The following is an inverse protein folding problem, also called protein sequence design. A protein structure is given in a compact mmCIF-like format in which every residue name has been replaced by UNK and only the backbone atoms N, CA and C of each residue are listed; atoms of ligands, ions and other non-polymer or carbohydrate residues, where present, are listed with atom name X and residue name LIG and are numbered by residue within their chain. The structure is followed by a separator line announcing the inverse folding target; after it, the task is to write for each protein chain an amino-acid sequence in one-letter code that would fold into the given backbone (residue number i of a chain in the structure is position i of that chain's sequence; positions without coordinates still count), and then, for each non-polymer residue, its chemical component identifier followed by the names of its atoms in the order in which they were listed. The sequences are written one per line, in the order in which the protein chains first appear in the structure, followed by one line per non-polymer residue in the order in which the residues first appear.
data_IF_561489280944
#
_entry.id   IF_561489280944
#
_cell.length_a   1.000
_cell.length_b   1.000
_cell.length_c   1.000
_cell.angle_alpha   90.00
_cell.angle_beta   90.00
_cell.angle_gamma   90.00
#
_symmetry.space_group_name_H-M   'P 1'
#
loop_
_entity.id
_entity.type
_entity.pdbx_description
1 polymer ?
#
# COMPACT_ATOMS: atom_id res chain seq x y z
N UNK A 1 -3.77 3.84 -25.81
CA UNK A 1 -2.85 2.68 -25.54
C UNK A 1 -1.92 2.09 -24.28
N UNK A 2 -2.23 1.57 -23.38
CA UNK A 2 -0.91 1.00 -22.65
C UNK A 2 0.15 0.55 -23.10
N UNK A 3 1.56 0.72 -23.18
CA UNK A 3 2.03 0.30 -24.02
C UNK A 3 2.83 -1.17 -23.24
N UNK A 4 3.33 -1.88 -23.38
CA UNK A 4 3.33 -3.67 -23.14
C UNK A 4 5.02 -3.36 -22.21
N UNK A 5 6.05 -2.36 -22.25
CA UNK A 5 7.02 -2.23 -21.33
C UNK A 5 5.85 -1.02 -19.86
N UNK A 6 4.86 0.12 -20.28
CA UNK A 6 4.37 0.62 -19.35
C UNK A 6 3.44 -0.30 -18.84
N UNK A 7 2.79 -1.66 -18.77
CA UNK A 7 1.90 -2.55 -18.08
C UNK A 7 2.58 -3.20 -17.17
N UNK A 8 4.08 -3.46 -17.87
CA UNK A 8 5.20 -4.31 -16.64
C UNK A 8 5.53 -3.35 -15.80
N UNK A 9 5.96 -1.95 -15.59
CA UNK A 9 6.60 -0.89 -15.01
C UNK A 9 5.16 -0.70 -13.98
N UNK A 10 3.95 -0.93 -14.68
CA UNK A 10 3.04 -0.67 -13.39
C UNK A 10 2.85 -2.17 -12.31
N UNK A 11 2.51 -2.88 -13.00
CA UNK A 11 2.84 -4.04 -12.07
C UNK A 11 3.93 -3.81 -11.17
N UNK A 12 5.29 -3.97 -11.37
CA UNK A 12 6.84 -3.74 -10.56
C UNK A 12 6.19 -2.26 -9.69
N UNK A 13 5.52 -1.39 -9.85
CA UNK A 13 5.03 -0.20 -8.94
C UNK A 13 4.08 -0.82 -7.92
N UNK A 14 2.82 -1.54 -8.51
CA UNK A 14 1.86 -2.17 -7.90
C UNK A 14 2.33 -2.82 -6.67
N UNK A 15 3.41 -3.76 -7.26
CA UNK A 15 3.78 -4.92 -6.26
C UNK A 15 5.11 -4.29 -5.17
N UNK A 16 5.30 -3.77 -5.65
CA UNK A 16 6.43 -2.69 -5.09
C UNK A 16 5.45 -2.12 -3.51
N UNK A 17 4.39 -1.47 -3.61
CA UNK A 17 3.80 -0.93 -2.84
C UNK A 17 3.02 -1.74 -1.59
N UNK A 18 2.48 -2.69 -2.56
CA UNK A 18 1.98 -4.15 -1.64
C UNK A 18 2.83 -4.78 -0.83
N UNK A 19 4.42 -4.85 -1.12
CA UNK A 19 5.25 -5.18 -0.12
C UNK A 19 5.46 -4.52 0.63
N UNK A 20 5.79 -3.16 0.63
CA UNK A 20 6.47 -2.31 1.50
C UNK A 20 5.78 -1.98 2.44
N UNK A 21 4.46 -1.36 2.16
CA UNK A 21 3.66 -0.82 3.07
C UNK A 21 3.05 -1.63 4.21
N UNK A 22 2.91 -2.72 4.52
CA UNK A 22 2.78 -3.90 5.51
C UNK A 22 3.93 -3.67 6.59
N UNK A 23 4.85 -3.44 5.89
CA UNK A 23 6.49 -3.20 6.77
C UNK A 23 6.44 -2.07 7.64
N UNK A 24 5.84 -0.79 6.72
CA UNK A 24 5.82 0.65 7.22
C UNK A 24 4.60 0.79 8.02
N UNK A 25 3.98 -0.21 7.94
CA UNK A 25 2.92 -0.37 8.83
C UNK A 25 3.02 -0.94 10.46
N UNK A 26 4.42 -1.92 10.43
CA UNK A 26 4.05 -2.68 11.69
C UNK A 26 5.32 -1.77 12.65
N UNK A 27 5.60 -0.82 11.62
CA UNK A 27 6.71 0.25 12.10
C UNK A 27 6.19 1.71 12.49
N UNK A 28 4.92 1.99 12.41
CA UNK A 28 3.98 2.58 12.99
C UNK A 28 3.64 1.92 13.89
N UNK A 29 3.02 0.62 14.08
CA UNK A 29 2.61 0.33 15.18
C UNK A 29 3.51 0.55 16.38
N UNK A 30 4.56 0.01 15.91
CA UNK A 30 5.61 -0.12 17.12
C UNK A 30 6.33 1.12 17.44
N UNK A 31 6.06 2.22 17.08
CA UNK A 31 6.37 3.68 17.42
C UNK A 31 5.89 4.32 18.74
N UNK A 32 6.50 4.80 19.72
CA UNK A 32 5.61 4.93 21.14
C UNK A 32 4.98 6.35 20.63
N UNK A 33 4.91 7.20 19.59
CA UNK A 33 4.12 8.08 19.98
C UNK A 33 2.70 7.95 18.98
N UNK A 34 2.49 6.31 18.70
CA UNK A 34 1.28 5.89 17.62
C UNK A 34 0.30 5.55 19.11
N UNK A 35 0.63 5.67 20.51
CA UNK A 35 -0.33 5.22 21.58
C UNK A 35 0.17 6.24 22.62
N UNK A 36 -0.85 6.53 23.28
CA UNK A 36 -0.86 7.13 24.59
C UNK A 36 0.04 6.40 25.71
N UNK A 37 -0.07 5.63 25.83
CA UNK A 37 0.55 4.42 26.76
C UNK A 37 1.34 3.32 25.85
N UNK A 38 1.24 2.26 26.87
CA UNK A 38 1.95 1.13 26.10
C UNK A 38 1.35 0.73 24.96
N UNK A 39 2.33 -0.14 24.18
CA UNK A 39 2.28 0.04 22.70
C UNK A 39 0.96 -1.67 21.99
N UNK A 40 -0.29 -1.20 21.97
CA UNK A 40 -1.30 -2.04 21.60
C UNK A 40 -2.14 -2.25 22.94
N UNK A 41 -2.20 -1.57 23.76
CA UNK A 41 -2.71 -2.11 24.98
C UNK A 41 -3.45 -0.61 25.45
N UNK A 42 -3.36 0.73 24.44
CA UNK A 42 -3.39 1.80 24.93
C UNK A 42 -4.43 2.88 24.39
N UNK A 43 -4.90 3.88 24.17
CA UNK A 43 -5.57 4.67 23.56
C UNK A 43 -4.16 5.25 22.41
N UNK A 44 -4.97 4.74 20.91
CA UNK A 44 -4.24 5.04 19.82
C UNK A 44 -4.16 6.83 19.47
N UNK A 45 -3.31 7.20 19.37
CA UNK A 45 -3.12 8.66 18.98
C UNK A 45 -3.82 9.43 17.66
N UNK A 46 -3.88 10.05 17.58
CA UNK A 46 -3.97 10.99 15.66
C UNK A 46 -2.40 11.01 15.00
N UNK A 47 -1.74 10.32 15.36
CA UNK A 47 -0.41 10.00 14.95
C UNK A 47 -0.77 8.69 14.17
N UNK A 48 -1.29 7.48 14.71
CA UNK A 48 -1.52 6.39 14.49
C UNK A 48 -2.48 6.11 12.92
N UNK A 49 -3.86 6.72 13.61
CA UNK A 49 -4.96 7.35 12.24
C UNK A 49 -4.65 7.66 11.32
N UNK A 50 -3.47 8.88 11.01
CA UNK A 50 -3.49 9.72 10.16
C UNK A 50 -2.32 8.54 9.03
N UNK A 51 -1.29 7.81 9.90
CA UNK A 51 -0.62 6.86 8.71
C UNK A 51 -1.41 5.42 8.61
N UNK A 52 -2.48 5.43 9.65
CA UNK A 52 -3.45 4.07 8.92
C UNK A 52 -4.04 4.09 7.51
N UNK A 53 -5.26 5.56 8.01
CA UNK A 53 -5.61 6.02 6.67
C UNK A 53 -4.84 6.17 5.18
N UNK A 54 -3.55 6.54 5.50
CA UNK A 54 -2.71 7.17 4.27
C UNK A 54 -2.10 5.35 3.78
N UNK A 55 -2.28 4.33 4.29
CA UNK A 55 -1.18 3.15 4.19
C UNK A 55 -3.10 2.50 3.73
N UNK A 56 -3.83 2.56 3.93
CA UNK A 56 -4.99 2.20 3.71
C UNK A 56 -5.20 2.40 2.31
N UNK A 57 -5.48 4.22 2.04
CA UNK A 57 -5.28 5.00 0.73
C UNK A 57 -4.32 4.30 -0.16
N UNK A 58 -2.90 3.69 -0.15
CA UNK A 58 -1.53 3.87 -0.62
C UNK A 58 -2.03 2.76 -1.33
N UNK A 59 -2.33 1.28 -0.34
CA UNK A 59 -2.46 0.08 -0.66
C UNK A 59 -3.64 0.16 -1.54
N UNK A 60 -4.94 0.93 -1.19
CA UNK A 60 -6.02 0.91 -2.49
C UNK A 60 -5.81 1.07 -3.63
N UNK A 61 -5.33 2.32 -4.12
CA UNK A 61 -4.42 2.57 -5.37
C UNK A 61 -3.56 1.60 -6.10
N UNK A 62 -2.47 1.27 -4.77
CA UNK A 62 -1.42 0.25 -5.52
C UNK A 62 -2.38 -1.23 -5.98
N UNK A 63 -3.54 -1.57 -5.65
CA UNK A 63 -4.22 -2.54 -5.67
C UNK A 63 -4.90 -2.38 -7.34
N UNK A 64 -5.43 -0.89 -7.32
CA UNK A 64 -5.86 -0.60 -8.59
C UNK A 64 -4.91 -0.60 -9.85
N UNK A 65 -3.78 -0.11 -9.37
CA UNK A 65 -3.23 -0.03 -10.50
C UNK A 65 -2.10 -1.68 -11.18
N UNK A 66 -2.41 -2.52 -10.00
CA UNK A 66 -1.81 -4.09 -10.48
C UNK A 66 -2.87 -4.68 -11.29
N UNK A 67 -4.19 -4.04 -10.39
CA UNK A 67 -5.22 -4.10 -11.05
C UNK A 67 -5.30 -4.03 -12.94
N UNK A 68 -5.15 -2.63 -13.40
CA UNK A 68 -5.03 -2.45 -14.52
C UNK A 68 -4.23 -2.48 -15.20
N UNK A 69 -2.78 -3.24 -14.80
CA UNK A 69 -1.73 -3.64 -15.58
C UNK A 69 -2.01 -4.91 -15.74
N UNK A 70 -2.58 -5.61 -14.91
CA UNK A 70 -3.45 -7.10 -15.20
C UNK A 70 -3.40 -7.37 -16.20
N UNK A 71 -5.00 -6.68 -15.92
CA UNK A 71 -6.00 -6.26 -17.86
C UNK A 71 -5.18 -5.98 -18.61
N UNK A 72 -4.54 -4.89 -18.39
CA UNK A 72 -3.88 -4.50 -20.12
C UNK A 72 -3.38 -5.96 -20.23
N UNK A 73 -2.25 -6.58 -19.64
CA UNK A 73 -1.56 -7.56 -20.11
C UNK A 73 -2.56 -8.84 -20.50
N UNK A 74 -3.22 -9.41 -19.79
CA UNK A 74 -4.32 -10.37 -20.64
C UNK A 74 -4.81 -9.72 -21.92
N UNK A 75 -5.86 -8.87 -22.07
CA UNK A 75 -6.01 -8.43 -23.43
C UNK A 75 -5.26 -8.38 -24.67
N UNK A 76 -3.96 -8.55 -24.26
CA UNK A 76 -2.86 -8.46 -25.36
C UNK A 76 -2.61 -9.58 -25.60
N UNK A 77 -3.04 -11.02 -24.90
CA UNK A 77 -2.77 -12.22 -24.78
C UNK A 77 -3.75 -13.12 -25.64
N UNK A 78 -5.02 -12.40 -25.97
CA UNK A 78 -6.41 -12.65 -26.45
C UNK A 78 -5.74 -11.96 -27.81
#
# INVERSE_FOLDING_TARGET
MISRRAAWFLVLAGLFNIVIWPRFGMAIWNDERAWEGAIGDSTPTGFLWVHAVLIVAAVSIAVGVLWVAVTALRSRRR
#
